data_IF_444805376439
#
_entry.id   IF_444805376439
#
_cell.length_a   1.000
_cell.length_b   1.000
_cell.length_c   1.000
_cell.angle_alpha   90.00
_cell.angle_beta   90.00
_cell.angle_gamma   90.00
#
_symmetry.space_group_name_H-M   'P 1'
#
loop_
_entity.id
_entity.type
_entity.pdbx_description
1 polymer ?
#
# COMPACT_ATOMS: atom_id res chain seq x y z
N UNK A 1 -9.71 -22.50 11.56
CA UNK A 1 -8.56 -22.71 12.33
C UNK A 1 -8.07 -22.09 13.26
N UNK A 2 -8.32 -21.01 13.69
CA UNK A 2 -8.31 -19.66 14.27
C UNK A 2 -9.11 -20.34 15.67
N UNK A 3 -10.32 -20.72 15.85
CA UNK A 3 -10.95 -21.13 16.85
C UNK A 3 -10.65 -22.71 17.34
N UNK A 4 -9.46 -23.01 16.99
CA UNK A 4 -9.38 -24.40 17.36
C UNK A 4 -9.50 -25.76 16.50
N UNK A 5 -10.01 -25.49 15.49
CA UNK A 5 -9.84 -26.99 14.52
C UNK A 5 -8.58 -26.82 13.81
N UNK A 6 -8.02 -28.08 13.60
CA UNK A 6 -7.05 -28.41 12.80
C UNK A 6 -7.63 -28.51 11.38
N UNK A 7 -8.28 -28.74 11.19
CA UNK A 7 -8.24 -28.60 9.43
C UNK A 7 -9.99 -28.33 9.35
N UNK A 8 -10.36 -27.73 7.64
CA UNK A 8 -11.71 -27.37 7.54
C UNK A 8 -11.58 -27.89 6.07
N UNK A 9 -12.58 -28.99 6.10
CA UNK A 9 -12.98 -29.43 5.40
C UNK A 9 -14.37 -29.31 4.25
N UNK A 10 -14.41 -28.97 3.02
CA UNK A 10 -15.54 -28.64 2.27
C UNK A 10 -16.58 -29.35 1.83
N UNK A 11 -17.78 -29.00 2.32
CA UNK A 11 -18.84 -29.73 2.56
C UNK A 11 -19.14 -30.32 0.99
N UNK A 12 -18.86 -29.82 -0.12
CA UNK A 12 -18.55 -30.47 -1.43
C UNK A 12 -17.27 -31.34 -1.29
N UNK A 13 -16.46 -31.37 -0.91
CA UNK A 13 -15.75 -31.96 -0.56
C UNK A 13 -15.27 -33.58 -1.22
N UNK A 14 -15.10 -34.34 -2.20
CA UNK A 14 -14.98 -36.07 -2.33
C UNK A 14 -14.70 -36.58 -1.14
N UNK A 15 -15.32 -37.49 -0.58
CA UNK A 15 -15.52 -38.46 0.51
C UNK A 15 -13.78 -39.36 0.29
N UNK A 16 -13.25 -39.68 -0.40
CA UNK A 16 -11.63 -39.98 -0.30
C UNK A 16 -10.64 -39.06 0.02
N UNK A 17 -11.04 -37.62 -0.53
CA UNK A 17 -9.84 -36.40 -0.09
C UNK A 17 -10.51 -36.03 1.64
N UNK A 18 -11.25 -36.18 1.43
CA UNK A 18 -12.21 -35.76 3.20
C UNK A 18 -11.27 -37.13 4.06
N UNK A 19 -11.08 -38.27 3.73
CA UNK A 19 -10.81 -39.47 4.74
C UNK A 19 -9.16 -39.10 4.63
N UNK A 20 -8.22 -38.76 3.74
CA UNK A 20 -6.90 -38.52 3.54
C UNK A 20 -6.42 -36.68 4.44
N UNK A 21 -7.40 -36.38 4.12
CA UNK A 21 -7.32 -34.56 5.09
C UNK A 21 -7.44 -35.45 6.55
N UNK A 22 -8.11 -36.38 7.11
CA UNK A 22 -8.75 -36.28 8.50
C UNK A 22 -7.52 -37.81 8.78
N UNK A 23 -7.01 -38.33 8.09
CA UNK A 23 -5.86 -39.07 8.09
C UNK A 23 -4.59 -37.96 8.29
N UNK A 24 -4.26 -37.15 7.56
CA UNK A 24 -3.19 -36.42 7.81
C UNK A 24 -3.09 -35.58 9.17
N UNK A 25 -4.26 -35.46 9.71
CA UNK A 25 -3.99 -34.45 11.05
C UNK A 25 -4.36 -35.34 12.14
N UNK A 26 -4.57 -36.72 11.93
CA UNK A 26 -4.54 -37.59 13.00
C UNK A 26 -3.99 -37.48 14.44
N UNK A 27 -2.79 -37.41 13.94
CA UNK A 27 -1.69 -37.43 15.50
C UNK A 27 -1.21 -35.47 16.06
N UNK A 28 -2.21 -34.57 15.28
CA UNK A 28 -1.65 -33.29 15.41
C UNK A 28 -2.52 -32.91 16.38
N UNK A 29 -1.94 -32.19 17.38
CA UNK A 29 -2.24 -31.62 18.45
C UNK A 29 -2.26 -29.98 18.10
N UNK A 30 -3.59 -29.28 18.67
CA UNK A 30 -3.60 -27.84 18.79
C UNK A 30 -3.11 -26.61 19.99
N UNK A 31 -1.75 -26.64 18.81
CA UNK A 31 -0.64 -25.67 19.79
C UNK A 31 -0.82 -24.43 19.90
N UNK A 32 -1.99 -24.02 19.67
CA UNK A 32 -2.60 -22.48 19.95
C UNK A 32 -3.16 -22.24 21.44
N UNK A 33 -3.15 -21.34 21.73
CA UNK A 33 -4.24 -21.16 23.24
C UNK A 33 -5.28 -20.62 22.46
N UNK A 34 -6.67 -20.67 22.63
CA UNK A 34 -7.59 -20.35 22.45
C UNK A 34 -8.88 -19.91 23.36
N UNK A 35 -8.66 -18.39 23.23
CA UNK A 35 -9.45 -17.89 24.46
C UNK A 35 -10.88 -18.90 24.82
N UNK A 36 -11.36 -19.17 25.85
CA UNK A 36 -12.56 -19.43 26.41
C UNK A 36 -13.74 -18.53 25.88
N UNK A 37 -13.42 -17.18 26.37
CA UNK A 37 -15.06 -16.39 25.70
C UNK A 37 -14.63 -16.02 24.32
N UNK A 38 -15.84 -16.49 23.85
CA UNK A 38 -16.56 -16.58 22.67
C UNK A 38 -16.37 -14.75 22.06
N UNK A 39 -16.27 -13.88 22.75
CA UNK A 39 -16.29 -12.03 22.48
C UNK A 39 -15.36 -12.23 22.16
N UNK A 40 -13.53 -12.61 23.17
CA UNK A 40 -12.35 -12.24 22.56
C UNK A 40 -12.07 -12.62 21.08
N UNK A 41 -13.06 -13.95 21.31
CA UNK A 41 -12.71 -15.03 19.82
C UNK A 41 -13.08 -14.11 18.92
N UNK A 42 -13.95 -13.78 18.83
CA UNK A 42 -14.81 -12.90 17.57
C UNK A 42 -14.04 -11.80 17.35
N UNK A 43 -13.66 -10.85 18.51
CA UNK A 43 -13.21 -9.68 18.46
C UNK A 43 -11.70 -9.81 17.63
N UNK A 44 -10.84 -10.83 17.87
CA UNK A 44 -9.58 -11.40 17.29
C UNK A 44 -9.74 -11.80 15.81
N UNK A 45 -10.85 -12.44 15.53
CA UNK A 45 -10.93 -12.59 14.04
C UNK A 45 -11.39 -12.27 13.54
N UNK A 46 -11.96 -10.56 13.40
CA UNK A 46 -12.89 -9.64 12.71
C UNK A 46 -11.59 -9.10 12.06
N UNK A 47 -12.16 -8.71 10.77
CA UNK A 47 -11.45 -7.89 9.82
C UNK A 47 -11.38 -6.53 10.62
N UNK A 48 -9.91 -5.86 9.99
CA UNK A 48 -9.84 -4.65 10.22
C UNK A 48 -11.09 -3.49 10.10
N UNK A 49 -11.68 -3.04 11.09
CA UNK A 49 -13.19 -2.24 10.54
C UNK A 49 -12.39 -0.67 9.54
N UNK A 50 -11.08 -0.92 9.07
CA UNK A 50 -10.37 0.48 8.52
C UNK A 50 -10.77 -0.06 7.02
N UNK A 51 -10.89 1.15 5.86
CA UNK A 51 -10.71 0.85 4.91
C UNK A 51 -9.73 1.82 4.23
N UNK A 52 -9.38 1.95 3.25
CA UNK A 52 -8.64 3.23 1.90
C UNK A 52 -7.71 4.17 2.69
N UNK A 53 -7.22 5.48 2.74
CA UNK A 53 -6.28 6.25 3.42
C UNK A 53 -6.90 6.33 4.68
N UNK A 54 -5.23 5.99 5.04
CA UNK A 54 -5.39 6.20 6.84
C UNK A 54 -4.21 7.20 6.55
N UNK A 55 -4.02 8.07 7.67
CA UNK A 55 -2.99 8.98 8.27
C UNK A 55 -2.00 7.58 8.90
N UNK A 56 -0.69 8.73 8.59
CA UNK A 56 0.75 7.07 9.11
C UNK A 56 0.35 6.99 10.67
N UNK A 57 -0.12 7.24 11.62
CA UNK A 57 0.08 6.93 13.00
C UNK A 57 -1.26 5.63 12.98
N UNK A 58 -2.55 5.94 12.45
CA UNK A 58 -3.79 5.04 12.56
C UNK A 58 -3.78 3.74 11.92
N UNK A 59 -2.42 4.29 10.55
CA UNK A 59 -1.88 2.62 9.60
C UNK A 59 -0.70 2.19 10.33
N UNK A 60 0.06 2.77 11.09
CA UNK A 60 0.86 2.01 12.29
C UNK A 60 -0.07 1.03 13.39
N UNK A 61 -0.73 2.09 14.25
CA UNK A 61 -1.48 1.29 15.11
C UNK A 61 -2.62 0.15 14.57
N UNK A 62 -2.91 0.05 13.23
CA UNK A 62 -3.74 -1.12 12.62
C UNK A 62 -3.17 -2.04 12.10
N UNK A 63 -2.09 -1.54 11.48
CA UNK A 63 -1.34 -2.74 11.03
C UNK A 63 -0.60 -3.54 12.57
N UNK A 64 -0.25 -3.00 13.30
CA UNK A 64 0.33 -3.75 14.84
C UNK A 64 -0.44 -3.87 15.33
N UNK A 65 -1.92 -4.02 15.36
CA UNK A 65 -2.69 -5.03 16.20
C UNK A 65 -2.73 -6.17 15.30
N UNK A 66 -2.61 -6.46 14.08
CA UNK A 66 -3.02 -7.66 13.42
C UNK A 66 -1.57 -8.27 13.26
N UNK A 67 -0.77 -7.76 13.48
CA UNK A 67 0.42 -8.39 13.74
C UNK A 67 0.88 -9.20 14.69
N UNK A 68 -0.04 -8.31 16.09
CA UNK A 68 0.66 -8.91 17.52
C UNK A 68 -0.54 -9.84 17.76
N UNK A 69 -1.69 -10.00 16.74
CA UNK A 69 -2.66 -11.23 17.36
C UNK A 69 -1.84 -12.47 16.87
N UNK A 70 -2.25 -13.13 18.24
CA UNK A 70 -1.73 -14.48 18.22
C UNK A 70 -2.79 -15.70 17.77
N UNK A 71 -3.99 -15.36 17.58
CA UNK A 71 -4.80 -15.89 16.99
C UNK A 71 -4.71 -16.43 15.81
N UNK A 72 -3.95 -15.46 14.96
CA UNK A 72 -4.01 -15.11 13.43
C UNK A 72 -2.74 -16.55 13.47
N UNK A 73 -2.50 -17.67 12.15
CA UNK A 73 -1.23 -17.61 11.60
C UNK A 73 -0.55 -17.10 10.88
N UNK A 74 0.30 -16.58 11.30
CA UNK A 74 1.51 -15.63 10.88
C UNK A 74 1.36 -15.49 9.33
N UNK A 75 1.22 -16.75 8.59
CA UNK A 75 1.39 -16.97 7.19
C UNK A 75 -0.17 -15.41 6.56
N UNK A 76 -1.20 -15.75 7.38
CA UNK A 76 -2.64 -15.47 6.80
C UNK A 76 -2.90 -13.65 7.52
N UNK A 77 -2.01 -13.62 8.29
CA UNK A 77 -2.70 -12.03 8.68
C UNK A 77 -2.69 -11.10 8.33
N UNK A 78 -1.58 -10.90 7.06
CA UNK A 78 -2.06 -9.50 5.90
C UNK A 78 -0.56 -9.72 5.00
N UNK A 79 -0.51 -8.86 4.12
CA UNK A 79 0.87 -8.33 3.69
C UNK A 79 0.84 -7.25 3.23
N UNK A 80 2.02 -6.25 3.60
CA UNK A 80 2.27 -5.27 3.44
C UNK A 80 3.12 -5.03 2.19
N UNK A 81 2.62 -3.91 1.73
CA UNK A 81 3.37 -3.30 -0.11
C UNK A 81 4.13 -2.13 0.11
N UNK A 82 5.25 -1.60 -0.36
CA UNK A 82 5.69 -0.21 -0.74
C UNK A 82 5.83 -0.20 -2.19
N UNK A 83 5.04 0.71 -2.76
CA UNK A 83 5.10 1.36 -4.29
C UNK A 83 5.53 2.43 -4.23
N UNK A 84 7.05 2.91 -4.92
CA UNK A 84 7.49 3.96 -5.44
C UNK A 84 6.72 4.20 -6.85
N UNK A 85 6.02 5.45 -7.13
CA UNK A 85 5.53 6.20 -8.47
C UNK A 85 7.02 5.96 -9.46
N UNK A 86 6.01 5.60 -10.67
CA UNK A 86 6.66 6.25 -11.79
C UNK A 86 7.59 7.43 -12.16
N UNK A 87 8.54 7.49 -12.70
CA UNK A 87 9.24 8.88 -12.49
C UNK A 87 8.15 10.12 -13.53
N UNK A 88 7.97 11.18 -13.16
CA UNK A 88 6.86 12.02 -13.22
C UNK A 88 5.48 11.81 -12.99
N UNK A 89 5.20 10.84 -12.10
CA UNK A 89 4.11 10.56 -11.74
C UNK A 89 3.99 10.99 -9.99
N UNK A 90 3.70 12.01 -9.56
CA UNK A 90 3.86 12.06 -7.78
C UNK A 90 2.91 10.74 -6.87
N UNK A 91 3.39 10.73 -5.69
CA UNK A 91 2.78 9.93 -4.71
C UNK A 91 1.18 10.07 -4.74
N UNK A 92 0.74 11.29 -4.64
CA UNK A 92 -0.37 12.06 -4.58
C UNK A 92 -1.61 11.55 -5.43
N UNK A 93 -1.11 11.66 -6.84
CA UNK A 93 -1.55 10.93 -7.96
C UNK A 93 -1.79 9.67 -8.09
N UNK A 94 -0.83 8.80 -7.34
CA UNK A 94 -1.19 7.42 -7.50
C UNK A 94 -1.87 7.15 -6.35
N UNK A 95 -2.12 7.51 -5.44
CA UNK A 95 -2.95 7.70 -4.06
C UNK A 95 -4.43 7.75 -5.16
N UNK A 96 -4.56 9.00 -6.11
CA UNK A 96 -5.82 8.39 -6.55
C UNK A 96 -6.26 7.71 -7.26
N UNK A 97 -5.54 6.78 -7.44
CA UNK A 97 -5.87 5.54 -8.58
C UNK A 97 -5.97 4.26 -7.81
N UNK A 98 -5.74 4.20 -6.29
CA UNK A 98 -5.79 3.48 -5.10
C UNK A 98 -6.92 3.42 -5.16
N UNK A 99 -8.07 1.97 -4.86
CA UNK A 99 -9.22 1.98 -5.10
C UNK A 99 -9.68 0.88 -4.25
N UNK A 100 -8.98 0.93 -2.41
CA UNK A 100 -9.22 -0.75 -1.88
C UNK A 100 -10.84 -0.75 -2.13
N UNK A 101 -10.92 -1.84 -2.23
CA UNK A 101 -12.29 -2.45 -2.01
C UNK A 101 -13.01 -3.26 -1.09
N UNK A 102 -12.33 -3.79 -0.11
CA UNK A 102 -12.78 -4.62 1.26
C UNK A 102 -11.96 -3.90 1.75
N UNK A 103 -12.90 -4.44 3.37
CA UNK A 103 -12.67 -3.80 4.61
C UNK A 103 -11.33 -4.67 5.14
N UNK A 104 -10.38 -3.80 5.78
CA UNK A 104 -8.81 -4.41 6.06
C UNK A 104 -7.71 -3.88 5.31
N UNK A 105 -8.26 -3.60 3.97
CA UNK A 105 -7.01 -3.01 3.47
C UNK A 105 -7.15 -1.50 3.32
N UNK A 106 -6.07 -1.02 3.63
CA UNK A 106 -5.46 0.21 4.08
C UNK A 106 -4.57 0.68 3.34
N UNK A 107 -4.14 2.09 3.09
CA UNK A 107 -3.38 2.93 2.30
C UNK A 107 -2.93 4.20 3.25
N UNK A 108 -1.46 4.17 3.08
CA UNK A 108 -1.11 5.52 3.54
C UNK A 108 0.33 5.40 2.59
N UNK A 109 1.08 7.12 2.83
CA UNK A 109 1.94 7.73 2.15
C UNK A 109 3.12 7.92 3.37
N UNK A 110 4.41 7.18 2.67
CA UNK A 110 5.43 7.38 3.34
C UNK A 110 6.70 7.38 2.73
N UNK A 111 7.72 8.51 2.84
CA UNK A 111 8.94 8.30 2.34
C UNK A 111 8.59 8.43 0.65
N UNK A 112 7.58 9.26 0.42
CA UNK A 112 7.09 9.44 -1.30
C UNK A 112 6.74 8.00 -1.91
N UNK A 113 6.12 6.74 -0.96
CA UNK A 113 6.01 5.88 -1.09
C UNK A 113 4.42 5.46 -0.99
N UNK A 114 3.83 5.22 -2.05
CA UNK A 114 2.51 4.45 -1.15
C UNK A 114 2.33 3.45 -0.85
N UNK A 115 2.40 2.79 0.31
CA UNK A 115 2.46 2.00 1.81
C UNK A 115 1.21 1.06 1.50
N UNK A 116 0.73 0.02 1.41
CA UNK A 116 -1.03 -0.93 1.33
C UNK A 116 -0.21 -1.77 2.73
N UNK A 117 -1.49 -2.42 3.54
CA UNK A 117 -1.41 -3.07 3.99
C UNK A 117 -2.99 -4.02 3.59
N UNK A 118 -2.57 -5.07 3.45
CA UNK A 118 -3.55 -6.21 2.93
C UNK A 118 -4.01 -7.62 3.55
N UNK A 119 -5.22 -6.85 4.57
CA UNK A 119 -5.68 -8.00 5.61
C UNK A 119 -6.32 -9.19 4.94
N UNK A 120 -5.28 -10.68 5.59
CA UNK A 120 -6.21 -11.89 5.31
C UNK A 120 -5.77 -11.78 3.72
N UNK A 121 -4.73 -11.12 3.10
CA UNK A 121 -3.99 -11.20 1.82
C UNK A 121 -2.61 -12.82 2.06
N UNK A 122 -2.58 -13.69 1.23
CA UNK A 122 -1.82 -14.15 1.18
C UNK A 122 -0.63 -13.49 0.12
N UNK A 123 0.94 -13.79 0.07
CA UNK A 123 1.67 -13.17 -1.19
C UNK A 123 1.39 -13.89 -2.40
N UNK A 124 1.03 -15.23 -3.05
CA UNK A 124 0.59 -15.55 -4.15
C UNK A 124 -0.78 -15.14 -4.66
N UNK A 125 -1.80 -14.59 -3.73
CA UNK A 125 -2.72 -13.90 -4.01
C UNK A 125 -2.65 -12.34 -3.63
N UNK A 126 -1.49 -11.51 -3.97
CA UNK A 126 -1.08 -10.41 -4.33
C UNK A 126 -1.15 -9.29 -5.43
N UNK A 127 -0.67 -9.82 -6.48
CA UNK A 127 -1.05 -9.66 -7.92
C UNK A 127 -2.13 -9.30 -8.26
N UNK A 128 -2.68 -10.37 -7.75
CA UNK A 128 -4.71 -10.67 -8.57
C UNK A 128 -5.67 -9.16 -7.17
N UNK A 129 -4.97 -8.89 -5.67
CA UNK A 129 -5.58 -7.90 -5.09
C UNK A 129 -5.05 -6.42 -5.53
N UNK A 130 -3.64 -6.18 -6.01
CA UNK A 130 -3.26 -4.81 -6.30
C UNK A 130 -3.49 -4.71 -8.05
N UNK A 131 -3.93 -5.65 -8.80
CA UNK A 131 -4.75 -5.70 -10.03
C UNK A 131 -6.67 -5.07 -9.99
N UNK A 132 -6.66 -5.53 -8.33
CA UNK A 132 -8.33 -5.19 -8.26
C UNK A 132 -8.01 -3.60 -7.94
N UNK A 133 -7.38 -3.15 -7.19
CA UNK A 133 -6.93 -1.99 -6.43
C UNK A 133 -6.42 -0.81 -7.29
N UNK A 134 -5.77 -0.91 -8.42
CA UNK A 134 -5.67 -0.25 -9.32
C UNK A 134 -6.05 -0.16 -10.78
N UNK A 135 -6.48 0.87 -11.02
CA UNK A 135 -7.41 0.72 -12.41
C UNK A 135 -6.29 0.20 -13.99
N UNK A 136 -5.14 0.39 -13.41
CA UNK A 136 -4.07 -0.11 -14.29
C UNK A 136 -3.03 -0.70 -13.92
N UNK A 137 -2.35 -1.37 -14.81
CA UNK A 137 -1.09 -2.62 -14.53
C UNK A 137 -0.27 -1.69 -13.80
N UNK A 138 -0.55 -2.25 -12.34
CA UNK A 138 1.14 -2.00 -11.51
C UNK A 138 2.66 -1.36 -12.03
N UNK A 139 2.41 -2.09 -12.82
CA UNK A 139 4.18 -1.70 -13.84
C UNK A 139 3.96 -0.60 -14.37
N UNK A 140 3.31 0.04 -14.99
CA UNK A 140 3.45 1.37 -15.26
C UNK A 140 2.85 2.51 -14.47
N UNK A 141 2.66 2.11 -13.10
CA UNK A 141 2.12 3.08 -11.97
C UNK A 141 3.34 3.04 -11.57
N UNK A 142 4.14 2.12 -11.28
CA UNK A 142 5.00 1.77 -10.13
C UNK A 142 6.34 1.19 -10.83
N UNK A 143 7.26 2.65 -10.22
CA UNK A 143 8.70 1.43 -10.93
C UNK A 143 9.34 1.12 -9.93
N UNK A 144 8.99 0.23 -8.84
CA UNK A 144 9.74 -0.23 -7.71
C UNK A 144 8.23 -0.71 -6.88
N UNK A 145 8.67 -1.84 -6.34
CA UNK A 145 7.97 -2.56 -5.26
C UNK A 145 8.34 -3.53 -4.54
N UNK A 146 8.37 -3.31 -2.83
CA UNK A 146 8.68 -3.81 -1.79
C UNK A 146 7.96 -4.78 -0.93
N UNK A 147 7.76 -6.12 -0.70
CA UNK A 147 6.82 -6.56 -0.19
C UNK A 147 7.07 -7.31 1.02
N UNK A 148 6.63 -7.27 2.47
CA UNK A 148 6.87 -7.83 3.42
C UNK A 148 5.65 -8.78 4.11
N UNK A 149 5.26 -9.75 4.30
CA UNK A 149 5.02 -10.53 4.48
C UNK A 149 5.08 -11.66 6.20
N UNK A 150 5.77 -11.39 6.59
CA UNK A 150 6.82 -11.60 8.11
C UNK A 150 5.93 -10.71 9.14
N UNK A 151 5.31 -10.94 10.05
CA UNK A 151 5.16 -9.99 11.66
C UNK A 151 6.43 -9.61 11.46
N UNK A 152 7.61 -9.82 11.96
CA UNK A 152 8.94 -9.12 12.44
C UNK A 152 9.56 -7.90 11.23
N UNK A 153 9.54 -8.67 10.20
CA UNK A 153 9.73 -7.29 8.90
C UNK A 153 8.73 -6.25 9.04
N UNK A 154 7.32 -6.78 8.89
CA UNK A 154 6.69 -5.45 8.53
C UNK A 154 6.87 -4.47 10.14
N UNK A 155 7.20 -5.24 11.32
CA UNK A 155 6.75 -4.08 12.50
C UNK A 155 8.79 -3.47 12.33
N UNK A 156 9.77 -4.08 11.79
CA UNK A 156 10.78 -3.37 11.55
C UNK A 156 10.71 -2.51 10.59
N UNK A 157 10.47 -2.56 9.68
CA UNK A 157 9.49 -1.66 8.54
C UNK A 157 9.16 -0.37 8.66
N UNK A 158 7.76 -0.75 9.79
CA UNK A 158 7.17 0.20 10.19
C UNK A 158 7.58 1.08 11.37
N UNK A 159 9.03 0.99 12.01
CA UNK A 159 9.68 1.66 13.00
C UNK A 159 10.48 2.84 11.89
N UNK A 160 11.55 1.43 10.83
CA UNK A 160 12.47 2.33 10.03
C UNK A 160 11.63 3.67 9.62
N UNK A 161 10.40 3.49 8.59
CA UNK A 161 9.25 4.33 8.22
C UNK A 161 8.94 5.61 9.04
N UNK A 162 9.16 5.29 10.58
CA UNK A 162 8.48 6.09 11.54
C UNK A 162 10.08 7.42 11.60
N UNK A 163 10.71 6.33 11.81
CA UNK A 163 11.95 7.54 12.35
C UNK A 163 12.94 8.69 11.08
N UNK A 164 12.59 8.12 10.03
CA UNK A 164 12.78 8.62 8.56
C UNK A 164 11.44 9.65 8.87
N UNK A 165 10.92 9.75 9.07
CA UNK A 165 9.57 10.71 9.54
C UNK A 165 9.83 12.08 10.20
N UNK A 166 10.93 11.25 11.42
CA UNK A 166 10.59 12.56 12.27
C UNK A 166 12.15 13.66 11.99
N UNK A 167 12.97 12.45 11.48
CA UNK A 167 14.23 13.22 11.05
C UNK A 167 14.05 14.25 10.03
N UNK A 168 12.84 14.10 9.15
CA UNK A 168 12.74 15.34 8.40
C UNK A 168 11.71 16.47 9.14
N UNK A 169 11.15 16.18 10.10
CA UNK A 169 10.46 17.70 10.61
C UNK A 169 11.60 18.36 12.01
N UNK A 170 12.44 17.28 12.17
CA UNK A 170 13.60 17.92 12.86
C UNK A 170 14.33 18.54 12.79
N UNK A 171 14.66 18.24 11.07
CA UNK A 171 15.61 19.25 10.97
C UNK A 171 15.10 20.40 10.55
N UNK A 172 15.81 21.97 11.06
CA UNK A 172 15.38 23.11 11.52
C UNK A 172 16.01 23.73 9.44
N UNK A 173 14.63 24.28 8.83
CA UNK A 173 15.17 25.03 7.51
C UNK A 173 16.34 25.00 7.26
N UNK A 174 17.01 24.93 6.65
CA UNK A 174 18.57 25.22 6.16
C UNK A 174 18.11 26.60 5.41
N UNK A 175 17.90 27.69 5.80
CA UNK A 175 17.59 28.94 5.22
C UNK A 175 18.81 28.58 4.60
N UNK A 176 19.31 28.75 3.45
CA UNK A 176 20.48 29.10 2.89
C UNK A 176 21.03 30.43 2.91
N UNK A 177 22.25 30.98 3.67
CA UNK A 177 22.42 32.15 4.37
C UNK A 177 22.39 32.64 2.36
N UNK A 178 21.55 34.14 2.42
CA UNK A 178 21.93 34.83 1.63
C UNK A 178 22.97 35.09 1.31
N UNK A 179 23.45 34.84 -0.38
CA UNK A 179 24.60 35.44 -0.59
C UNK A 179 25.27 37.23 -0.33
N UNK A 180 26.12 37.07 0.95
CA UNK A 180 26.46 38.95 0.88
C UNK A 180 27.07 38.92 -0.56
N UNK A 181 26.56 39.39 -1.22
CA UNK A 181 26.92 40.41 -2.68
C UNK A 181 26.37 40.35 -3.89
N UNK A 182 25.23 40.97 -3.15
CA UNK A 182 24.35 42.02 -4.89
C UNK A 182 24.67 42.96 -5.40
N UNK A 183 25.57 43.23 -5.70
CA UNK A 183 26.16 44.45 -6.20
C UNK A 183 24.81 44.99 -7.02
N UNK A 184 24.30 45.57 -7.39
CA UNK A 184 23.57 46.97 -8.19
C UNK A 184 23.69 45.94 -9.61
N UNK A 185 23.29 44.70 -10.15
CA UNK A 185 23.36 44.79 -11.33
C UNK A 185 21.14 45.32 -11.72
N UNK A 186 21.60 46.66 -12.75
CA UNK A 186 20.78 47.29 -13.37
C UNK A 186 19.69 46.05 -14.16
N UNK A 187 18.64 46.39 -13.64
CA UNK A 187 17.67 45.33 -14.97
C UNK A 187 17.50 46.09 -16.57
N UNK A 188 18.49 45.57 -16.79
CA UNK A 188 18.75 45.90 -18.85
C UNK A 188 18.91 44.00 -19.46
N UNK A 189 17.98 43.46 -19.26
CA UNK A 189 17.99 42.54 -20.36
C UNK A 189 16.94 41.33 -20.63
N UNK A 190 16.51 41.99 -21.80
CA UNK A 190 15.30 41.39 -22.72
C UNK A 190 14.73 40.01 -22.88
N UNK A 191 15.67 39.31 -22.42
CA UNK A 191 16.43 37.80 -22.98
C UNK A 191 15.12 36.71 -23.12
N UNK A 192 13.84 36.75 -22.36
CA UNK A 192 12.82 36.22 -22.44
C UNK A 192 11.77 35.98 -23.96
N UNK A 193 12.42 36.70 -25.12
CA UNK A 193 11.84 36.97 -26.19
C UNK A 193 12.13 35.68 -27.21
N UNK A 194 12.15 34.58 -26.81
CA UNK A 194 12.32 33.27 -27.98
C UNK A 194 11.68 32.24 -27.26
N UNK A 195 9.94 32.33 -27.48
CA UNK A 195 9.46 30.96 -28.01
C UNK A 195 8.86 31.60 -29.25
N UNK A 196 9.17 30.73 -30.32
CA UNK A 196 8.66 30.73 -31.85
C UNK A 196 7.05 30.36 -31.55
N UNK A 197 6.04 31.76 -32.29
CA UNK A 197 4.89 31.87 -31.97
C UNK A 197 4.23 30.51 -32.68
N UNK A 198 2.69 30.28 -32.60
CA UNK A 198 2.15 28.92 -32.32
C UNK A 198 1.68 28.89 -33.33
N UNK A 199 1.81 28.14 -34.58
CA UNK A 199 1.47 27.91 -36.05
C UNK A 199 0.02 28.25 -36.01
N UNK A 200 0.07 29.40 -36.93
CA UNK A 200 -1.97 29.71 -37.30
C UNK A 200 -2.48 29.00 -38.37
N UNK A 201 -3.02 27.83 -38.32
CA UNK A 201 -3.93 27.44 -39.39
C UNK A 201 -4.45 28.48 -39.83
N UNK A 202 -4.24 28.57 -41.51
CA UNK A 202 -4.29 29.03 -42.12
C UNK A 202 -5.86 28.70 -42.85
N UNK A 203 -7.14 29.25 -42.26
CA UNK A 203 -8.48 28.66 -43.24
C UNK A 203 -8.36 29.88 -44.52
N UNK A 204 -8.13 28.88 -45.61
CA UNK A 204 -8.46 29.45 -46.76
C UNK A 204 -9.55 28.30 -47.56
N UNK A 205 -11.15 28.49 -47.49
CA UNK A 205 -11.66 27.80 -48.11
C UNK A 205 -12.17 28.39 -49.09
N UNK A 206 -11.53 29.41 -50.41
CA UNK A 206 -12.84 29.87 -51.24
C UNK A 206 -13.56 28.42 -52.80
N UNK A 207 -13.83 28.29 -52.57
CA UNK A 207 -14.68 27.97 -53.60
C UNK A 207 -14.66 28.35 -55.17
N UNK A 208 -14.71 27.63 -55.85
CA UNK A 208 -15.42 28.25 -57.40
C UNK A 208 -16.12 26.72 -57.68
N UNK A 209 -17.37 26.93 -58.11
CA UNK A 209 -18.11 26.73 -59.10
C UNK A 209 -17.58 26.32 -60.76
N UNK A 210 -17.83 25.30 -60.69
CA UNK A 210 -18.73 25.24 -62.33
C UNK A 210 -19.10 23.39 -62.36
#
# INVERSE_FOLDING_TARGET
>A
LSCGANIVISASAPLSRSLTLIESVQSQQFSRHVPEDLTTLLANTEPLKLKGYQKWDVFCDAVQKVINNTLLPADSKGVMVALRPAPGLRVEQALTLCRPHRMGDIVTIADRRLVLFLSFCRVNDLDKALNHIFPLPTGDIFSNRMIWFEDKQIAAELVDMRDVKQELWTQPLRISPKPKNVINATYEDNSWRRYPEPCRLSTDAKGTSS
#
